data_IF_477095896801
#
_entry.id   IF_477095896801
#
_cell.length_a   1.000
_cell.length_b   1.000
_cell.length_c   1.000
_cell.angle_alpha   90.00
_cell.angle_beta   90.00
_cell.angle_gamma   90.00
#
_symmetry.space_group_name_H-M   'P 1'
#
loop_
_entity.id
_entity.type
_entity.pdbx_description
1 polymer ?
#
# COMPACT_ATOMS: atom_id res chain seq x y z
N UNK A 1 -12.26 9.79 -21.93
CA UNK A 1 -11.95 9.71 -20.99
C UNK A 1 -11.09 8.45 -21.03
N UNK A 2 -10.04 8.96 -20.08
CA UNK A 2 -8.28 7.76 -20.00
C UNK A 2 -9.11 6.82 -18.47
N UNK A 3 -8.61 6.07 -17.97
CA UNK A 3 -8.26 5.04 -16.39
C UNK A 3 -8.23 6.19 -15.37
N UNK A 4 -8.81 6.27 -14.49
CA UNK A 4 -8.90 7.22 -13.12
C UNK A 4 -8.83 6.16 -12.06
N UNK A 5 -8.01 6.89 -10.49
CA UNK A 5 -7.52 6.15 -9.81
C UNK A 5 -8.44 6.63 -8.63
N UNK A 6 -9.20 5.60 -7.78
CA UNK A 6 -9.70 6.16 -6.52
C UNK A 6 -8.95 5.38 -5.61
N UNK A 7 -8.30 6.44 -4.57
CA UNK A 7 -7.40 5.71 -3.14
C UNK A 7 -7.56 5.78 -2.04
N UNK A 8 -8.04 5.37 -1.14
CA UNK A 8 -8.22 6.01 0.65
C UNK A 8 -7.12 6.92 1.18
N UNK A 9 -7.45 7.72 1.33
CA UNK A 9 -6.87 9.06 2.48
C UNK A 9 -6.41 8.85 3.15
N UNK A 10 -6.34 7.10 4.25
CA UNK A 10 -5.55 6.44 5.16
C UNK A 10 -5.46 5.34 5.35
N UNK A 11 -4.67 4.29 5.61
CA UNK A 11 -4.70 3.08 5.55
C UNK A 11 -4.55 2.41 7.04
N UNK A 12 -5.09 1.98 8.08
CA UNK A 12 -5.17 1.68 9.50
C UNK A 12 -4.95 0.39 9.35
N UNK A 13 -4.01 -0.06 10.41
CA UNK A 13 -4.11 -1.50 10.87
C UNK A 13 -4.20 -1.72 12.31
N UNK A 14 -5.18 -0.77 12.44
CA UNK A 14 -5.48 -0.64 14.11
C UNK A 14 -4.65 -1.06 15.50
N UNK A 15 -5.10 -0.95 16.82
CA UNK A 15 -4.82 -1.36 17.70
C UNK A 15 -3.90 -2.79 17.84
N UNK A 16 -2.37 -2.87 17.99
CA UNK A 16 -2.34 -4.26 17.81
C UNK A 16 -1.07 -4.31 19.28
N UNK A 17 -1.19 -5.56 19.75
CA UNK A 17 -0.96 -6.07 20.83
C UNK A 17 1.22 -6.69 20.28
N UNK A 18 1.81 -6.41 20.88
CA UNK A 18 3.18 -7.08 20.46
C UNK A 18 3.42 -8.00 20.46
N UNK A 19 3.87 -8.61 19.15
CA UNK A 19 3.86 -10.17 19.28
C UNK A 19 5.11 -11.13 19.66
N UNK A 20 4.46 -12.14 20.09
CA UNK A 20 6.07 -12.55 20.61
C UNK A 20 6.84 -13.26 19.75
N UNK A 21 6.20 -13.60 18.57
CA UNK A 21 6.83 -13.58 17.36
C UNK A 21 7.05 -12.84 16.35
N UNK A 22 7.67 -12.94 15.04
CA UNK A 22 7.20 -11.62 13.72
C UNK A 22 5.90 -12.24 13.15
N UNK A 23 4.99 -11.20 13.29
CA UNK A 23 3.82 -11.20 12.94
C UNK A 23 3.42 -10.69 11.70
N UNK A 24 2.29 -10.75 10.68
CA UNK A 24 2.06 -9.97 9.66
C UNK A 24 0.64 -9.55 10.18
N UNK A 25 -0.11 -8.34 10.11
CA UNK A 25 -1.25 -7.93 10.12
C UNK A 25 -1.77 -7.47 9.15
N UNK A 26 -3.00 -7.25 8.72
CA UNK A 26 -3.68 -6.58 7.38
C UNK A 26 -4.12 -5.49 8.07
N UNK A 27 -4.58 -5.20 6.71
CA UNK A 27 -5.46 -3.08 7.31
C UNK A 27 -6.59 -3.76 7.68
N UNK A 28 -7.13 -2.95 8.70
CA UNK A 28 -8.16 -3.40 9.67
C UNK A 28 -9.47 -2.83 8.86
N UNK A 29 -9.59 -2.04 7.74
CA UNK A 29 -10.63 -1.46 7.60
C UNK A 29 -11.14 -2.26 5.89
N UNK A 30 -12.01 -2.62 5.34
CA UNK A 30 -12.18 -3.30 4.02
C UNK A 30 -12.70 -2.53 2.61
N UNK A 31 -11.25 -1.25 3.13
CA UNK A 31 -10.99 -0.02 1.90
C UNK A 31 -10.70 -0.89 0.40
N UNK A 32 -10.86 -0.36 -0.66
CA UNK A 32 -10.12 -0.51 -1.62
C UNK A 32 -9.36 0.51 -2.55
N UNK A 33 -8.43 0.04 -3.30
CA UNK A 33 -8.30 1.14 -4.60
C UNK A 33 -8.60 0.67 -5.44
N UNK A 34 -9.50 1.43 -6.32
CA UNK A 34 -10.06 1.38 -7.74
C UNK A 34 -9.13 1.90 -8.91
N UNK A 35 -9.51 1.32 -9.65
CA UNK A 35 -8.99 1.42 -11.17
C UNK A 35 -10.38 1.54 -11.61
N UNK A 36 -10.63 2.76 -12.84
CA UNK A 36 -11.65 2.77 -13.71
C UNK A 36 -10.85 3.51 -14.47
N UNK A 37 -11.49 2.30 -15.67
CA UNK A 37 -10.69 2.47 -17.32
C UNK A 37 -12.05 2.33 -18.20
N UNK A 38 -12.69 3.63 -18.47
CA UNK A 38 -13.93 3.55 -19.22
C UNK A 38 -13.25 4.16 -20.72
N UNK A 39 -11.88 4.15 -21.03
CA UNK A 39 -11.95 4.34 -22.19
C UNK A 39 -12.03 3.80 -23.59
N UNK A 40 -12.67 4.24 -24.80
CA UNK A 40 -13.27 3.37 -25.51
C UNK A 40 -11.31 3.32 -26.38
N UNK A 41 -10.55 3.68 -26.22
CA UNK A 41 -9.09 3.02 -26.26
C UNK A 41 -8.58 1.74 -26.22
N UNK A 42 -9.22 0.72 -26.89
CA UNK A 42 -8.57 -0.56 -26.71
C UNK A 42 -7.36 -0.85 -26.32
N UNK A 43 -6.04 0.06 -26.30
CA UNK A 43 -4.75 -0.10 -25.57
C UNK A 43 -4.39 0.61 -24.53
N UNK A 44 -5.08 1.44 -23.99
CA UNK A 44 -4.57 2.12 -22.85
C UNK A 44 -4.07 0.86 -22.02
N UNK A 45 -3.32 1.18 -21.27
CA UNK A 45 -2.36 0.43 -20.40
C UNK A 45 -2.25 1.55 -19.12
N UNK A 46 -2.49 0.99 -17.99
CA UNK A 46 -1.98 1.92 -16.78
C UNK A 46 -0.91 1.28 -15.98
N UNK A 47 0.00 1.90 -14.72
CA UNK A 47 0.78 1.32 -14.13
C UNK A 47 0.13 2.33 -12.53
N UNK A 48 0.48 1.49 -11.64
CA UNK A 48 0.60 1.77 -10.09
C UNK A 48 1.39 1.43 -9.62
N UNK A 49 2.63 2.29 -9.10
CA UNK A 49 3.41 2.67 -7.97
C UNK A 49 3.57 2.89 -6.98
N UNK A 50 4.02 2.42 -5.63
CA UNK A 50 3.92 2.48 -4.07
C UNK A 50 5.31 3.52 -3.90
N UNK A 51 5.54 4.45 -3.24
CA UNK A 51 7.05 4.32 -2.46
C UNK A 51 6.73 4.74 -0.87
N UNK A 52 7.25 4.85 0.32
CA UNK A 52 7.45 5.32 1.58
C UNK A 52 8.27 6.18 1.37
N UNK A 53 7.26 7.83 1.55
CA UNK A 53 7.82 9.02 1.87
C UNK A 53 7.94 9.62 2.56
N UNK A 54 6.99 8.82 3.99
CA UNK A 54 7.71 8.71 5.44
C UNK A 54 7.58 7.73 6.14
N UNK A 55 8.80 6.86 7.24
CA UNK A 55 8.61 5.82 7.88
C UNK A 55 7.56 6.38 9.08
N UNK A 56 6.86 4.91 9.08
CA UNK A 56 5.88 5.04 10.58
C UNK A 56 6.78 5.54 11.85
N UNK A 57 6.95 6.62 12.29
CA UNK A 57 6.93 7.21 13.57
C UNK A 57 6.13 7.45 14.76
N UNK A 58 6.81 7.54 15.77
CA UNK A 58 5.59 7.80 16.76
C UNK A 58 5.99 9.14 17.54
N UNK A 59 5.41 9.89 18.72
CA UNK A 59 5.67 10.96 18.82
C UNK A 59 7.39 10.95 19.94
N UNK A 60 7.29 9.41 20.50
CA UNK A 60 8.88 9.81 21.07
C UNK A 60 10.23 9.37 20.14
N UNK A 61 9.48 9.48 18.77
CA UNK A 61 11.06 9.54 17.66
C UNK A 61 11.49 8.24 17.43
N UNK A 62 10.51 6.73 17.76
CA UNK A 62 10.92 5.69 17.60
C UNK A 62 10.18 5.40 16.15
N UNK A 63 11.22 4.24 15.44
CA UNK A 63 10.62 4.16 13.98
C UNK A 63 10.50 2.87 13.64
N UNK A 64 9.45 2.60 12.82
CA UNK A 64 9.23 0.97 12.24
C UNK A 64 9.64 1.66 10.73
N UNK A 65 10.73 0.35 10.79
CA UNK A 65 11.67 0.57 9.37
C UNK A 65 11.23 -0.15 8.68
N UNK A 66 10.78 0.11 7.64
CA UNK A 66 10.64 -1.34 6.44
C UNK A 66 9.51 -2.28 6.78
N UNK A 67 8.61 -1.56 7.62
CA UNK A 67 7.27 -2.39 8.16
C UNK A 67 6.02 -2.61 7.33
N UNK A 68 6.02 -1.79 6.19
CA UNK A 68 4.71 -1.76 5.49
C UNK A 68 5.43 -2.71 3.97
N UNK A 69 4.43 -3.46 3.92
CA UNK A 69 4.46 -4.81 2.93
C UNK A 69 3.02 -4.40 1.68
N UNK A 70 3.14 -5.28 0.27
CA UNK A 70 2.48 -5.25 -0.37
C UNK A 70 2.64 -6.46 -1.22
N UNK A 71 1.45 -6.84 -1.28
CA UNK A 71 0.94 -8.32 -2.24
C UNK A 71 1.45 -7.92 -2.96
N UNK A 72 2.39 -8.46 -4.21
CA UNK A 72 2.86 -8.85 -5.69
C UNK A 72 3.01 -10.07 -6.03
N UNK A 73 1.96 -10.91 -7.10
CA UNK A 73 2.06 -12.01 -7.27
C UNK A 73 2.79 -13.11 -6.50
N UNK A 74 2.29 -13.50 -5.49
CA UNK A 74 1.90 -14.37 -4.35
C UNK A 74 3.48 -14.35 -3.77
N UNK A 75 3.96 -13.28 -3.70
CA UNK A 75 4.91 -11.93 -2.81
C UNK A 75 4.71 -11.24 -2.24
N UNK A 76 5.12 -11.11 -1.11
CA UNK A 76 5.13 -9.72 0.18
C UNK A 76 6.57 -8.93 -0.17
N UNK A 77 6.36 -7.47 -1.05
CA UNK A 77 7.68 -6.93 -1.33
C UNK A 77 7.56 -5.79 0.24
N UNK A 78 8.48 -5.55 0.78
CA UNK A 78 8.67 -4.31 1.40
C UNK A 78 8.52 -3.24 0.90
N UNK A 79 7.82 -1.94 1.48
CA UNK A 79 8.14 -0.70 0.92
C UNK A 79 8.88 0.12 1.30
N UNK A 80 9.73 0.80 0.24
CA UNK A 80 10.79 1.35 0.74
C UNK A 80 10.91 2.61 0.15
N UNK A 81 11.73 3.56 -0.01
CA UNK A 81 12.01 4.76 -0.43
C UNK A 81 12.10 5.04 -2.48
N UNK A 82 11.64 4.23 -2.78
CA UNK A 82 12.05 4.07 -4.28
C UNK A 82 10.50 3.62 -4.80
N UNK A 83 10.45 4.06 -6.20
CA UNK A 83 9.01 3.82 -6.71
C UNK A 83 8.79 1.87 -6.96
N UNK A 84 7.39 1.35 -6.26
CA UNK A 84 7.78 0.23 -6.67
C UNK A 84 6.43 0.06 -7.19
N UNK A 85 6.32 -0.67 -8.11
CA UNK A 85 5.42 -1.31 -9.25
C UNK A 85 4.41 -2.48 -8.36
N UNK A 86 3.11 -1.62 -7.69
CA UNK A 86 1.97 -2.68 -6.92
C UNK A 86 1.50 -3.56 -8.33
N UNK A 87 1.03 -2.87 -9.62
CA UNK A 87 0.12 -3.54 -10.27
C UNK A 87 0.42 -2.32 -11.79
N UNK A 88 -0.19 -3.56 -12.94
CA UNK A 88 -0.09 -3.03 -14.28
C UNK A 88 -1.15 -3.46 -14.59
N UNK A 89 -1.65 -3.41 -15.58
CA UNK A 89 -2.82 -3.67 -16.67
C UNK A 89 -3.68 -3.07 -17.30
N UNK A 90 -4.64 -3.28 -18.13
CA UNK A 90 -5.56 -2.58 -18.39
C UNK A 90 -7.31 -2.70 -18.13
N UNK A 91 -7.91 -1.93 -18.30
CA UNK A 91 -9.76 -2.25 -17.64
C UNK A 91 -9.75 -1.96 -16.50
N UNK A 92 -10.94 -1.62 -15.91
CA UNK A 92 -10.99 -1.85 -14.46
C UNK A 92 -10.16 -2.66 -13.06
N UNK A 93 -10.01 -2.73 -11.98
CA UNK A 93 -9.47 -3.22 -10.97
C UNK A 93 -10.00 -2.46 -10.20
N UNK A 94 -9.85 -3.69 -9.04
CA UNK A 94 -10.17 -3.27 -7.32
C UNK A 94 -9.12 -3.72 -6.82
N UNK A 95 -8.32 -3.66 -5.89
CA UNK A 95 -7.75 -3.83 -4.60
C UNK A 95 -8.06 -3.99 -3.56
N UNK A 96 -8.89 -4.79 -2.84
CA UNK A 96 -9.18 -4.62 -1.31
C UNK A 96 -7.39 -4.45 -0.44
N UNK A 97 -7.72 -3.67 0.93
CA UNK A 97 -6.38 -3.13 1.16
C UNK A 97 -5.73 -4.44 2.06
N UNK A 98 -7.28 -4.91 2.77
CA UNK A 98 -6.54 -5.86 3.61
C UNK A 98 -6.09 -7.15 2.75
N UNK A 99 -6.25 -7.20 1.47
CA UNK A 99 -5.27 -8.09 1.06
C UNK A 99 -3.98 -7.63 0.61
N UNK A 100 -3.56 -6.20 0.06
CA UNK A 100 -2.64 -5.95 -0.77
C UNK A 100 -2.10 -4.98 0.20
N UNK A 101 -2.13 -4.82 1.28
CA UNK A 101 -1.35 -4.36 2.33
C UNK A 101 -0.89 -5.00 4.15
N UNK A 102 -0.17 -4.95 4.14
CA UNK A 102 0.49 -6.03 5.59
C UNK A 102 1.71 -4.60 6.17
N UNK A 103 0.78 -4.91 7.69
CA UNK A 103 2.39 -4.68 8.69
C UNK A 103 3.01 -5.27 9.42
N UNK A 104 4.28 -5.78 9.06
CA UNK A 104 5.33 -6.74 10.17
C UNK A 104 5.42 -5.94 11.09
N UNK A 105 5.09 -6.65 12.31
CA UNK A 105 4.97 -6.30 13.75
C UNK A 105 6.02 -7.40 13.97
N UNK A 106 7.37 -6.93 15.29
CA UNK A 106 7.97 -7.78 15.71
C UNK A 106 8.15 -7.69 17.17
N UNK A 107 8.61 -8.65 17.88
CA UNK A 107 8.95 -8.73 19.36
C UNK A 107 9.51 -7.69 20.20
N UNK A 108 10.68 -6.96 19.38
CA UNK A 108 11.19 -5.77 19.78
C UNK A 108 10.40 -4.39 19.47
N UNK A 109 9.74 -4.36 18.82
CA UNK A 109 9.01 -3.14 18.44
C UNK A 109 8.49 -2.43 19.92
N UNK A 110 8.36 -0.88 19.66
CA UNK A 110 7.93 -0.38 21.05
C UNK A 110 6.31 -0.13 20.78
N UNK A 111 6.23 0.48 21.86
CA UNK A 111 4.29 0.58 21.99
C UNK A 111 4.44 1.99 21.62
N UNK A 112 3.38 2.58 20.72
CA UNK A 112 3.44 3.80 20.62
C UNK A 112 2.16 3.80 19.54
N UNK A 113 1.40 5.11 19.25
CA UNK A 113 1.06 5.43 17.51
C UNK A 113 1.69 5.73 16.54
N UNK A 114 1.98 5.03 15.62
CA UNK A 114 2.91 5.34 14.51
C UNK A 114 1.91 5.73 13.35
N UNK A 115 2.21 6.95 12.75
CA UNK A 115 2.32 7.37 11.37
C UNK A 115 3.18 8.00 10.35
N UNK A 116 2.68 7.37 9.41
CA UNK A 116 3.62 7.72 8.19
C UNK A 116 2.77 7.86 7.08
N UNK A 117 4.08 8.38 5.68
CA UNK A 117 3.50 8.56 4.22
C UNK A 117 3.43 7.56 3.51
N UNK A 118 2.39 7.32 2.64
CA UNK A 118 2.66 6.21 1.26
C UNK A 118 1.98 7.63 -0.04
N UNK A 119 3.60 7.20 -0.75
CA UNK A 119 2.88 8.02 -2.18
C UNK A 119 2.79 7.03 -3.44
N UNK A 120 1.21 7.03 -3.95
CA UNK A 120 1.12 6.33 -4.96
C UNK A 120 1.21 7.11 -6.22
N UNK A 121 2.24 6.73 -7.63
CA UNK A 121 2.03 7.05 -8.27
C UNK A 121 1.27 6.64 -9.84
N UNK A 122 0.10 6.93 -10.27
CA UNK A 122 -1.04 6.51 -11.08
C UNK A 122 0.26 6.97 -12.06
N UNK A 123 0.15 6.32 -13.46
CA UNK A 123 0.71 6.63 -14.58
C UNK A 123 -0.23 5.70 -15.62
N UNK A 124 -0.89 6.93 -16.58
CA UNK A 124 -1.91 6.12 -17.94
C UNK A 124 -0.53 6.40 -18.58
N UNK A 125 -0.77 5.01 -19.63
CA UNK A 125 0.21 5.25 -21.17
C UNK A 125 -0.70 5.40 -21.88
N UNK A 126 -0.65 6.57 -23.06
CA UNK A 126 -1.35 6.50 -24.32
C UNK A 126 -0.63 5.08 -24.83
N UNK A 127 -1.52 4.33 -25.78
CA UNK A 127 -1.10 3.54 -26.96
C UNK A 127 -0.11 3.91 -27.96
#
# INVERSE_FOLDING_TARGET
MGPSISIPNAINFGKQEIPPVDKLITASDSQSIDITDNSLLKDSTWKLSVKEDQLLINEKKEQLFNRILFNKVNKKITINDQDQIVAEGKGNKEFSLDKLMYLSLHPSDKIGMYEGELTWTFIVAPS
#
